data_IF_093068901113
#
_entry.id   IF_093068901113
#
_cell.length_a   1.000
_cell.length_b   1.000
_cell.length_c   1.000
_cell.angle_alpha   90.00
_cell.angle_beta   90.00
_cell.angle_gamma   90.00
#
_symmetry.space_group_name_H-M   'P 1'
#
loop_
_entity.id
_entity.type
_entity.pdbx_description
1 polymer ?
#
# COMPACT_ATOMS: atom_id res chain seq x y z
N UNK A 1 9.68 0.32 -21.53
CA UNK A 1 9.00 -0.01 -19.83
C UNK A 1 7.78 1.08 -19.39
N UNK A 2 7.20 0.66 -18.80
CA UNK A 2 6.16 1.41 -18.19
C UNK A 2 6.40 1.33 -16.67
N UNK A 3 6.49 3.23 -16.03
CA UNK A 3 6.82 3.18 -14.86
C UNK A 3 5.45 3.01 -13.85
N UNK A 4 5.73 2.21 -13.18
CA UNK A 4 4.53 1.67 -12.27
C UNK A 4 4.40 2.85 -10.88
N UNK A 5 3.55 3.35 -10.46
CA UNK A 5 2.94 3.99 -9.50
C UNK A 5 2.55 3.20 -8.41
N UNK A 6 3.29 3.27 -7.47
CA UNK A 6 2.59 2.86 -6.26
C UNK A 6 2.10 4.16 -5.08
N UNK A 7 1.18 4.40 -4.75
CA UNK A 7 0.25 4.41 -3.34
C UNK A 7 1.02 4.20 -1.90
N UNK A 8 1.52 5.05 -1.17
CA UNK A 8 1.83 5.26 0.26
C UNK A 8 0.90 5.36 1.04
N UNK A 9 0.67 4.65 2.39
CA UNK A 9 -0.45 4.68 2.65
C UNK A 9 0.20 5.39 4.22
N UNK A 10 0.85 5.88 5.32
CA UNK A 10 0.94 5.84 6.67
C UNK A 10 0.71 7.32 7.50
N UNK A 11 0.52 7.14 8.44
CA UNK A 11 0.06 8.10 9.33
C UNK A 11 1.33 8.99 9.67
N UNK A 12 2.72 7.89 9.81
CA UNK A 12 4.16 8.65 10.46
C UNK A 12 4.86 9.09 8.83
N UNK A 13 5.01 10.69 9.00
CA UNK A 13 5.98 11.14 7.85
C UNK A 13 7.49 10.60 7.42
N UNK A 14 7.94 9.91 8.87
CA UNK A 14 9.25 9.24 8.25
C UNK A 14 9.41 8.04 7.31
N UNK A 15 8.51 7.43 8.05
CA UNK A 15 7.79 5.89 7.18
C UNK A 15 7.47 6.47 5.54
N UNK A 16 6.35 7.22 4.84
CA UNK A 16 6.06 7.97 3.95
C UNK A 16 7.53 8.15 3.34
N UNK A 17 8.51 8.99 3.57
CA UNK A 17 9.84 9.29 2.86
C UNK A 17 10.48 8.31 2.78
N UNK A 18 10.62 6.99 3.70
CA UNK A 18 11.60 6.32 3.54
C UNK A 18 10.64 5.13 2.25
N UNK A 19 9.50 5.07 2.30
CA UNK A 19 9.29 4.05 1.42
C UNK A 19 9.09 5.04 0.15
N UNK A 20 9.19 6.51 -0.02
CA UNK A 20 9.09 6.83 -1.19
C UNK A 20 10.61 7.19 -1.42
N UNK A 21 11.54 7.29 -0.86
CA UNK A 21 13.26 7.09 -1.13
C UNK A 21 13.37 5.99 -1.94
N UNK A 22 12.76 4.81 -0.96
CA UNK A 22 13.23 3.54 -1.80
C UNK A 22 12.90 2.95 -2.83
N UNK A 23 11.81 3.16 -3.17
CA UNK A 23 10.86 2.90 -4.08
C UNK A 23 11.16 3.86 -5.33
N UNK A 24 11.46 5.48 -5.19
CA UNK A 24 12.04 6.02 -6.51
C UNK A 24 13.21 5.45 -6.86
N UNK A 25 14.11 4.85 -5.72
CA UNK A 25 15.10 4.35 -6.08
C UNK A 25 15.25 3.61 -7.10
N UNK A 26 14.21 2.46 -6.94
CA UNK A 26 13.75 1.13 -7.78
C UNK A 26 13.11 1.87 -9.00
N UNK A 27 12.77 2.79 -9.55
CA UNK A 27 12.34 3.04 -10.91
C UNK A 27 10.79 3.22 -10.57
N UNK A 28 9.71 3.01 -8.94
CA UNK A 28 8.54 4.00 -9.66
C UNK A 28 8.25 5.19 -8.92
N UNK A 29 7.35 5.32 -9.44
CA UNK A 29 6.61 6.85 -8.84
C UNK A 29 5.66 6.43 -7.47
N UNK A 30 6.00 7.89 -6.65
CA UNK A 30 5.37 7.26 -5.31
C UNK A 30 4.67 8.45 -5.05
N UNK A 31 2.81 7.90 -4.73
CA UNK A 31 1.69 9.25 -4.78
C UNK A 31 1.96 8.58 -2.47
N UNK A 32 1.90 10.17 -1.76
CA UNK A 32 2.09 9.50 -0.78
C UNK A 32 0.60 10.28 0.17
N UNK A 33 -0.07 9.53 1.24
CA UNK A 33 -1.35 9.64 1.79
C UNK A 33 -1.12 9.34 2.78
N UNK A 34 -1.37 10.49 3.91
CA UNK A 34 -0.78 10.38 5.39
C UNK A 34 -2.40 10.29 6.22
N UNK A 35 -3.14 9.10 5.56
CA UNK A 35 -4.29 8.67 6.54
C UNK A 35 -5.63 7.91 5.53
N UNK A 36 -6.18 7.04 5.78
CA UNK A 36 -7.27 6.46 4.92
C UNK A 36 -7.81 7.13 4.29
N UNK A 37 -9.01 8.35 5.26
CA UNK A 37 -9.43 9.37 4.37
C UNK A 37 -8.89 10.17 3.31
N UNK A 38 -7.68 10.58 3.60
CA UNK A 38 -6.47 11.02 2.58
C UNK A 38 -6.00 10.44 1.14
N UNK A 39 -6.10 9.27 2.10
CA UNK A 39 -5.90 8.22 0.58
C UNK A 39 -7.38 7.63 0.09
N UNK A 40 -8.28 7.88 0.62
CA UNK A 40 -9.23 7.93 -0.42
C UNK A 40 -9.73 9.10 -1.51
N UNK A 41 -9.41 10.17 -1.06
CA UNK A 41 -9.46 11.43 -2.25
C UNK A 41 -8.04 11.34 -2.91
N UNK A 42 -7.27 10.73 -2.71
CA UNK A 42 -5.59 10.66 -3.39
C UNK A 42 -6.74 9.55 -4.40
N UNK A 43 -7.29 8.23 -4.22
CA UNK A 43 -7.75 7.27 -5.04
C UNK A 43 -8.63 7.58 -5.54
N UNK A 44 -10.05 8.92 -5.47
CA UNK A 44 -10.68 8.80 -6.07
C UNK A 44 -9.99 9.84 -7.40
N UNK A 45 -8.90 10.68 -7.43
CA UNK A 45 -8.74 11.65 -8.40
C UNK A 45 -7.24 10.95 -9.02
N UNK A 46 -6.96 10.06 -8.73
CA UNK A 46 -5.88 9.28 -9.34
C UNK A 46 -5.68 7.58 -9.93
N UNK A 47 -6.89 7.24 -9.73
CA UNK A 47 -7.28 6.04 -9.84
C UNK A 47 -6.46 5.28 -11.03
N UNK A 48 -6.84 5.99 -11.85
CA UNK A 48 -6.08 5.52 -13.43
C UNK A 48 -4.39 5.24 -13.63
N UNK A 49 -3.56 6.08 -12.51
CA UNK A 49 -2.24 6.09 -12.50
C UNK A 49 -1.81 5.19 -11.34
N UNK A 50 -2.47 4.91 -10.18
CA UNK A 50 -1.82 4.04 -9.19
C UNK A 50 -1.83 2.65 -9.90
N UNK A 51 -1.13 2.43 -9.58
CA UNK A 51 -0.84 0.33 -9.94
C UNK A 51 -0.30 -0.05 -9.02
N UNK A 52 -0.35 -0.47 -7.74
CA UNK A 52 -0.05 -0.65 -6.42
C UNK A 52 -0.69 -0.14 -5.22
N UNK A 53 -0.70 -0.43 -3.96
CA UNK A 53 -0.58 0.19 -2.62
C UNK A 53 -0.12 -0.19 -1.82
N UNK A 54 0.72 0.23 -0.82
CA UNK A 54 1.25 -0.17 0.00
C UNK A 54 0.85 0.58 1.46
N UNK A 55 -0.04 -0.07 2.33
CA UNK A 55 -0.27 0.55 3.56
C UNK A 55 -0.21 0.47 4.61
N UNK A 56 -0.12 1.15 5.94
CA UNK A 56 -0.16 0.59 6.74
C UNK A 56 -1.20 -0.22 7.77
N UNK A 57 -1.44 -0.57 8.60
CA UNK A 57 -2.76 -1.49 9.29
C UNK A 57 -3.09 -0.80 10.12
N UNK A 58 -2.68 0.02 10.51
CA UNK A 58 -2.27 0.88 11.99
C UNK A 58 -2.42 2.28 12.23
N UNK A 59 -3.39 2.77 11.67
CA UNK A 59 -3.84 4.29 11.68
C UNK A 59 -5.30 5.03 11.98
N UNK A 60 -4.93 6.06 12.60
CA UNK A 60 -5.77 6.90 13.35
C UNK A 60 -7.41 6.70 12.54
N UNK A 61 -8.40 6.34 12.84
CA UNK A 61 -9.86 6.65 12.25
C UNK A 61 -9.98 5.05 11.40
N UNK A 62 -9.72 5.30 10.15
CA UNK A 62 -10.02 4.77 9.14
C UNK A 62 -8.77 3.92 9.33
N UNK A 63 -8.78 1.93 9.53
CA UNK A 63 -7.31 1.51 10.04
C UNK A 63 -7.10 0.93 7.96
N UNK A 64 -6.33 -0.04 8.11
CA UNK A 64 -5.37 -0.42 6.94
C UNK A 64 -5.98 -1.49 5.88
N UNK A 65 -7.10 -1.64 6.99
CA UNK A 65 -8.21 -3.18 6.55
C UNK A 65 -9.09 -2.58 5.93
N UNK A 66 -10.12 -1.66 6.35
CA UNK A 66 -11.36 -0.90 6.11
C UNK A 66 -10.46 -0.31 4.76
N UNK A 67 -9.44 0.35 4.69
CA UNK A 67 -9.02 1.12 3.63
C UNK A 67 -9.20 -0.03 2.44
N UNK A 68 -8.28 -1.06 2.84
CA UNK A 68 -8.10 -1.98 1.72
C UNK A 68 -9.49 -3.13 1.25
N UNK A 69 -10.46 -2.90 2.20
CA UNK A 69 -11.72 -3.55 1.70
C UNK A 69 -12.33 -2.24 0.49
N UNK A 70 -12.18 -1.21 0.66
CA UNK A 70 -12.84 0.43 0.04
C UNK A 70 -11.73 -0.07 -1.52
N UNK A 71 -10.53 -0.07 -1.44
CA UNK A 71 -9.86 -0.17 -2.34
C UNK A 71 -10.30 -1.36 -3.66
N UNK A 72 -10.27 -2.48 -3.26
CA UNK A 72 -10.67 -3.97 -3.43
C UNK A 72 -12.03 -3.88 -3.95
N UNK A 73 -13.31 -3.10 -3.58
CA UNK A 73 -14.45 -2.94 -4.02
C UNK A 73 -14.35 -2.17 -5.59
N UNK A 74 -13.56 -1.00 -5.25
CA UNK A 74 -13.58 0.20 -6.87
C UNK A 74 -12.75 -0.93 -7.68
N UNK A 75 -11.79 -1.28 -7.75
CA UNK A 75 -10.81 -2.04 -7.89
C UNK A 75 -10.14 -3.47 -7.64
N UNK A 76 -10.78 -4.28 -8.06
CA UNK A 76 -10.71 -5.66 -7.30
C UNK A 76 -9.26 -6.71 -7.88
N UNK A 77 -8.70 -6.05 -8.67
CA UNK A 77 -7.56 -6.33 -9.08
C UNK A 77 -6.27 -5.71 -8.69
N UNK A 78 -6.55 -4.58 -7.90
CA UNK A 78 -5.47 -3.77 -7.22
C UNK A 78 -4.43 -4.55 -6.46
N UNK A 79 -2.77 -4.73 -6.84
CA UNK A 79 -2.18 -5.30 -5.74
C UNK A 79 -2.38 -4.40 -4.55
N UNK A 80 -2.52 -4.49 -3.59
CA UNK A 80 -2.53 -4.14 -1.98
C UNK A 80 -1.36 -4.98 -0.85
N UNK A 81 -0.15 -4.22 -0.77
CA UNK A 81 0.49 -4.68 0.27
C UNK A 81 -0.14 -4.08 1.81
N UNK A 82 -0.07 -4.57 2.48
CA UNK A 82 -0.15 -4.66 3.88
C UNK A 82 0.78 -4.95 5.10
N UNK A 83 1.65 -3.80 5.55
CA UNK A 83 2.24 -3.88 7.30
C UNK A 83 1.89 -3.56 8.31
N UNK A 84 1.98 -4.79 8.64
CA UNK A 84 1.37 -3.88 10.16
C UNK A 84 2.39 -4.52 11.53
N UNK A 85 1.99 -3.75 12.61
CA UNK A 85 2.83 -4.08 13.32
C UNK A 85 2.30 -5.16 14.39
N UNK A 86 1.04 -5.45 14.83
CA UNK A 86 0.72 -6.12 15.28
C UNK A 86 -0.36 -7.39 14.17
N UNK A 87 -0.70 -8.41 14.63
CA UNK A 87 -1.07 -9.58 13.66
C UNK A 87 -2.38 -9.71 13.51
N UNK A 88 -3.11 -9.49 12.23
CA UNK A 88 -4.32 -9.02 12.59
C UNK A 88 -4.78 -10.75 11.49
N UNK A 89 -6.38 -11.63 12.01
CA UNK A 89 -6.60 -12.89 11.61
C UNK A 89 -6.52 -12.66 10.32
N UNK A 90 -5.76 -13.78 10.02
CA UNK A 90 -5.38 -13.80 8.43
C UNK A 90 -6.73 -13.97 7.07
N UNK A 91 -8.19 -14.34 8.41
CA UNK A 91 -9.09 -14.31 7.18
C UNK A 91 -9.98 -13.38 6.92
N UNK A 92 -9.75 -12.22 7.77
CA UNK A 92 -10.35 -10.93 7.83
C UNK A 92 -9.23 -10.18 6.83
N UNK A 93 -8.04 -10.17 6.60
CA UNK A 93 -7.21 -9.62 5.02
C UNK A 93 -7.49 -10.97 4.29
N UNK A 94 -7.56 -11.47 4.09
CA UNK A 94 -7.73 -12.79 2.91
C UNK A 94 -8.27 -11.92 1.52
N UNK A 95 -9.60 -11.24 1.85
CA UNK A 95 -10.41 -10.92 0.83
C UNK A 95 -9.87 -9.78 0.16
N UNK A 96 -8.90 -8.56 1.02
CA UNK A 96 -8.81 -7.52 0.35
C UNK A 96 -6.92 -7.55 0.25
N UNK A 97 -6.51 -8.25 0.77
CA UNK A 97 -4.74 -7.99 0.94
C UNK A 97 -4.06 -8.85 0.01
N UNK A 98 -3.26 -8.63 -0.59
CA UNK A 98 -2.59 -9.92 -1.51
C UNK A 98 -1.42 -10.19 -0.86
N UNK A 99 -0.72 -9.11 0.10
CA UNK A 99 0.95 -9.83 0.90
C UNK A 99 0.33 -9.16 1.81
N UNK A 100 0.70 -9.47 3.22
CA UNK A 100 0.45 -9.06 4.74
C UNK A 100 2.11 -9.00 4.87
N UNK A 101 2.87 -8.48 5.62
CA UNK A 101 4.17 -8.04 6.23
C UNK A 101 4.35 -7.39 7.80
N UNK A 102 4.92 -7.96 8.49
CA UNK A 102 5.09 -7.02 9.54
C UNK A 102 6.19 -5.92 8.97
N UNK A 103 6.13 -4.95 10.38
CA UNK A 103 7.22 -4.08 10.17
C UNK A 103 8.39 -4.07 10.38
N UNK A 104 8.78 -5.19 10.85
CA UNK A 104 10.42 -5.36 11.05
C UNK A 104 10.34 -6.42 10.14
N UNK A 105 9.92 -6.65 8.82
CA UNK A 105 10.36 -7.26 7.53
C UNK A 105 11.34 -6.31 7.01
N UNK A 106 12.53 -6.74 6.67
CA UNK A 106 13.78 -6.06 5.86
C UNK A 106 12.81 -5.35 4.51
N UNK A 107 12.68 -4.30 4.19
CA UNK A 107 12.45 -3.16 3.30
C UNK A 107 12.57 -3.87 1.89
N UNK A 108 13.62 -4.62 1.31
CA UNK A 108 13.91 -5.53 0.40
C UNK A 108 12.64 -6.12 0.17
N UNK A 109 12.26 -6.81 1.12
CA UNK A 109 11.00 -7.68 0.96
C UNK A 109 9.69 -7.36 0.33
N UNK A 110 9.48 -6.08 0.47
CA UNK A 110 8.59 -4.75 0.26
C UNK A 110 8.75 -5.15 -1.69
N UNK A 111 10.10 -4.44 -1.58
CA UNK A 111 10.34 -4.91 -3.42
C UNK A 111 10.35 -5.56 -4.00
N UNK A 112 10.53 -6.55 -3.59
CA UNK A 112 10.68 -8.03 -4.08
C UNK A 112 9.16 -8.58 -4.13
N UNK A 113 8.39 -8.36 -3.43
CA UNK A 113 6.56 -9.05 -3.60
C UNK A 113 6.34 -7.66 -4.40
N UNK A 114 6.39 -6.21 -4.06
CA UNK A 114 5.40 -5.65 -4.83
C UNK A 114 6.15 -5.94 -6.86
N UNK A 115 7.43 -5.89 -7.11
CA UNK A 115 7.66 -6.53 -8.29
C UNK A 115 6.88 -8.04 -8.88
N UNK A 116 6.86 -8.63 -7.71
CA UNK A 116 6.04 -10.19 -8.65
C UNK A 116 4.54 -9.39 -8.79
N UNK A 117 3.83 -8.92 -8.05
CA UNK A 117 2.44 -8.47 -8.33
C UNK A 117 2.11 -7.63 -8.81
N UNK A 118 3.30 -7.21 -9.50
CA UNK A 118 2.96 -5.88 -10.46
C UNK A 118 3.67 -6.80 -12.18
N UNK A 119 4.27 -7.87 -12.45
CA UNK A 119 4.41 -8.61 -13.42
C UNK A 119 3.51 -9.75 -13.91
N UNK A 120 2.18 -9.74 -13.10
CA UNK A 120 1.60 -10.77 -13.54
C UNK A 120 0.34 -9.76 -14.19
#
# INVERSE_FOLDING_TARGET
MKTHTVMCVDDDAGIRDLYGALLGQNGYQVIAAHSGRHALHVFESKEKEIDAVILDYEMPGMNGLELAAWLKQRHPKLPVIMISGSDPEPQQMAPFVDVAMGKGVPLRHILDRLQVLLET
#
